data_IF_717913914077
#
_entry.id   IF_717913914077
#
_cell.length_a   1.000
_cell.length_b   1.000
_cell.length_c   1.000
_cell.angle_alpha   90.00
_cell.angle_beta   90.00
_cell.angle_gamma   90.00
#
_symmetry.space_group_name_H-M   'P 1'
#
loop_
_entity.id
_entity.type
_entity.pdbx_description
1 polymer ?
#
# COMPACT_ATOMS: atom_id res chain seq x y z
N UNK A 1 31.34 -27.25 16.91
CA UNK A 1 29.72 -26.95 16.19
C UNK A 1 29.48 -25.68 17.13
N UNK A 2 29.31 -24.69 16.36
CA UNK A 2 28.84 -23.21 17.34
C UNK A 2 27.43 -23.66 17.80
N UNK A 3 27.11 -23.50 18.65
CA UNK A 3 25.86 -23.82 19.17
C UNK A 3 24.28 -22.59 18.90
N UNK A 4 24.03 -22.90 18.12
CA UNK A 4 23.10 -21.88 17.27
C UNK A 4 21.93 -21.91 18.46
N UNK A 5 22.08 -19.81 18.76
CA UNK A 5 20.93 -19.55 19.79
C UNK A 5 19.49 -19.60 19.42
N UNK A 6 18.69 -18.95 19.96
CA UNK A 6 17.15 -19.28 19.73
C UNK A 6 16.87 -18.33 18.75
N UNK A 7 18.07 -16.73 19.70
CA UNK A 7 17.69 -15.55 18.56
C UNK A 7 18.27 -15.68 17.29
N UNK A 8 19.15 -16.77 16.86
CA UNK A 8 19.91 -17.15 15.49
C UNK A 8 18.99 -17.14 15.04
N UNK A 9 17.69 -18.21 15.53
CA UNK A 9 16.62 -18.73 14.79
C UNK A 9 15.14 -17.50 14.35
N UNK A 10 15.11 -16.93 15.82
CA UNK A 10 14.21 -15.38 15.42
C UNK A 10 14.73 -14.77 14.55
N UNK A 11 16.16 -14.63 14.79
CA UNK A 11 16.68 -13.54 13.27
C UNK A 11 16.15 -13.83 11.56
N UNK A 12 15.98 -15.17 11.61
CA UNK A 12 16.64 -15.85 10.66
C UNK A 12 14.80 -16.22 9.89
N UNK A 13 14.01 -15.99 11.10
CA UNK A 13 12.65 -16.20 10.87
C UNK A 13 11.76 -14.80 10.74
N UNK A 14 12.47 -13.99 10.83
CA UNK A 14 11.90 -12.13 10.75
C UNK A 14 12.83 -12.59 9.43
N UNK A 15 13.85 -12.55 8.18
CA UNK A 15 14.42 -13.15 7.51
C UNK A 15 13.50 -12.93 6.27
N UNK A 16 13.14 -14.54 6.52
CA UNK A 16 12.14 -15.11 5.72
C UNK A 16 10.87 -14.18 5.18
N UNK A 17 10.82 -13.43 6.90
CA UNK A 17 9.06 -13.12 6.41
C UNK A 17 9.08 -11.93 5.88
N UNK A 18 10.42 -10.89 6.06
CA UNK A 18 10.88 -9.80 5.33
C UNK A 18 10.42 -10.08 3.46
N UNK A 19 11.42 -11.12 3.32
CA UNK A 19 11.66 -11.78 2.25
C UNK A 19 10.33 -12.56 1.31
N UNK A 20 9.81 -12.91 2.29
CA UNK A 20 8.15 -13.16 2.28
C UNK A 20 7.60 -12.08 1.47
N UNK A 21 7.12 -11.12 2.44
CA UNK A 21 6.07 -9.26 2.23
C UNK A 21 6.79 -8.99 0.71
N UNK A 22 8.36 -9.17 0.71
CA UNK A 22 9.29 -8.80 -0.63
C UNK A 22 8.23 -9.18 -2.18
N UNK A 23 7.91 -10.38 -2.05
CA UNK A 23 7.69 -11.61 -2.99
C UNK A 23 6.61 -11.61 -3.10
N UNK A 24 5.63 -11.45 -2.24
CA UNK A 24 4.04 -10.50 -2.43
C UNK A 24 3.81 -9.25 -2.89
N UNK A 25 4.26 -8.34 -2.69
CA UNK A 25 4.38 -7.54 -3.16
C UNK A 25 4.98 -7.07 -5.06
N UNK A 26 5.80 -8.06 -5.15
CA UNK A 26 6.24 -8.38 -6.59
C UNK A 26 5.43 -8.95 -7.65
N UNK A 27 4.57 -10.48 -6.80
CA UNK A 27 3.48 -10.94 -7.21
C UNK A 27 2.31 -9.51 -7.53
N UNK A 28 1.91 -8.84 -6.40
CA UNK A 28 1.03 -8.19 -6.74
C UNK A 28 1.54 -6.88 -7.95
N UNK A 29 2.19 -6.32 -7.67
CA UNK A 29 2.68 -5.90 -8.96
C UNK A 29 2.72 -6.51 -10.49
N UNK A 30 3.20 -7.73 -10.53
CA UNK A 30 2.49 -8.96 -11.75
C UNK A 30 1.71 -9.22 -12.01
N UNK A 31 0.03 -9.17 -11.14
CA UNK A 31 -0.85 -9.60 -11.44
C UNK A 31 -1.54 -8.14 -11.58
N UNK A 32 -0.85 -6.90 -11.30
CA UNK A 32 -1.74 -5.99 -11.36
C UNK A 32 -1.32 -5.11 -13.19
N UNK A 33 0.11 -5.83 -13.52
CA UNK A 33 0.49 -5.62 -15.09
C UNK A 33 -0.14 -6.52 -16.04
N UNK A 34 -1.14 -7.78 -15.49
CA UNK A 34 -1.77 -8.53 -16.77
C UNK A 34 -2.99 -7.81 -16.60
N UNK A 35 -3.57 -7.37 -15.92
CA UNK A 35 -5.19 -6.75 -15.63
C UNK A 35 -5.29 -5.84 -17.49
N UNK A 36 -6.54 -5.76 -17.68
CA UNK A 36 -6.60 -5.12 -18.90
C UNK A 36 -6.73 -3.38 -18.50
N UNK A 37 -5.83 -2.45 -19.58
CA UNK A 37 -5.68 -1.08 -19.29
C UNK A 37 -7.29 -0.73 -19.67
N UNK A 38 -8.12 0.42 -18.52
CA UNK A 38 -9.32 1.20 -18.55
C UNK A 38 -8.93 2.66 -19.03
N UNK A 39 -9.47 2.95 -19.87
CA UNK A 39 -9.86 4.42 -20.46
C UNK A 39 -10.22 5.17 -19.37
N UNK A 40 -9.74 5.64 -18.60
CA UNK A 40 -10.02 7.29 -17.23
C UNK A 40 -10.34 8.31 -18.10
N UNK A 41 -11.54 8.28 -17.89
CA UNK A 41 -12.30 10.01 -18.13
C UNK A 41 -11.50 11.30 -17.69
N UNK A 42 -11.49 12.21 -18.64
CA UNK A 42 -11.04 13.34 -17.95
C UNK A 42 -11.29 13.93 -17.37
N UNK A 43 -12.64 13.56 -16.49
CA UNK A 43 -12.99 14.40 -15.28
C UNK A 43 -12.24 13.21 -14.31
N UNK A 44 -12.09 12.04 -14.39
CA UNK A 44 -11.57 11.02 -13.18
C UNK A 44 -9.99 11.43 -12.93
N UNK A 45 -9.70 11.67 -14.15
CA UNK A 45 -8.25 11.92 -14.10
C UNK A 45 -7.78 13.45 -13.30
N UNK A 46 -8.73 14.47 -14.03
CA UNK A 46 -8.91 15.95 -13.23
C UNK A 46 -8.98 15.96 -11.55
N UNK A 47 -9.61 14.59 -11.28
CA UNK A 47 -10.55 14.49 -9.84
C UNK A 47 -8.81 13.74 -9.37
N UNK A 48 -8.08 12.99 -9.77
CA UNK A 48 -7.00 11.87 -9.56
C UNK A 48 -5.58 13.70 -8.66
N UNK A 49 -5.34 14.56 -10.24
CA UNK A 49 -4.64 15.61 -10.28
C UNK A 49 -4.88 16.88 -9.03
N UNK A 50 -6.44 17.06 -9.02
CA UNK A 50 -6.80 17.50 -7.87
C UNK A 50 -6.08 17.03 -6.38
N UNK A 51 -6.58 15.70 -6.05
CA UNK A 51 -6.05 15.17 -5.24
C UNK A 51 -4.56 15.13 -4.57
N UNK A 52 -3.90 14.68 -5.71
CA UNK A 52 -2.57 14.69 -6.18
C UNK A 52 -2.01 16.28 -5.11
N UNK A 53 -2.32 17.03 -5.82
CA UNK A 53 -2.21 18.42 -5.19
C UNK A 53 -2.19 19.17 -3.84
N UNK A 54 -3.62 18.21 -3.44
CA UNK A 54 -3.90 18.37 -1.96
C UNK A 54 -3.18 18.18 -0.81
N UNK A 55 -2.45 16.51 -1.61
CA UNK A 55 -1.78 16.00 -0.42
C UNK A 55 -0.35 16.63 -0.53
N UNK A 56 0.24 17.63 -1.50
CA UNK A 56 1.35 17.46 -1.93
C UNK A 56 1.00 19.47 -0.91
N UNK A 57 0.42 20.15 -0.95
CA UNK A 57 0.24 20.93 -0.06
C UNK A 57 -0.12 20.70 1.62
N UNK A 58 -0.49 19.39 1.58
CA UNK A 58 -0.23 18.82 3.39
C UNK A 58 -2.19 19.39 3.63
N UNK A 59 -2.93 19.08 2.39
CA UNK A 59 -4.58 19.04 2.83
C UNK A 59 -4.72 17.73 3.21
N UNK A 60 -5.02 17.88 4.28
CA UNK A 60 -5.78 16.33 4.69
C UNK A 60 -7.27 16.25 5.79
N UNK A 61 -7.82 15.28 5.66
CA UNK A 61 -9.24 15.14 6.23
C UNK A 61 -8.69 13.76 7.73
N UNK A 62 -9.49 13.88 8.82
CA UNK A 62 -9.48 12.98 9.75
C UNK A 62 -10.70 11.53 9.27
N UNK A 63 -10.46 10.77 9.62
CA UNK A 63 -11.48 9.99 9.09
C UNK A 63 -12.78 9.72 9.72
N UNK A 64 -13.10 10.86 11.24
CA UNK A 64 -14.10 10.80 11.97
C UNK A 64 -14.80 11.55 10.63
N UNK A 65 -14.43 12.94 10.09
CA UNK A 65 -14.37 14.09 9.45
C UNK A 65 -14.96 13.28 7.76
N UNK A 66 -14.48 12.32 7.09
CA UNK A 66 -14.79 11.72 6.06
C UNK A 66 -16.30 10.93 6.35
N UNK A 67 -16.13 10.36 7.61
CA UNK A 67 -17.44 9.35 7.99
C UNK A 67 -18.78 10.19 8.18
N UNK A 68 -18.19 11.26 8.42
CA UNK A 68 -19.37 12.02 8.76
C UNK A 68 -20.04 12.62 7.08
N UNK A 69 -19.20 13.20 6.37
CA UNK A 69 -19.31 13.35 5.22
C UNK A 69 -19.93 12.43 4.14
N UNK A 70 -19.47 11.08 4.28
CA UNK A 70 -20.12 10.05 3.48
C UNK A 70 -21.26 9.37 3.96
N UNK A 71 -21.86 9.92 5.67
CA UNK A 71 -22.83 9.63 6.07
C UNK A 71 -23.23 8.22 6.55
N UNK A 72 -21.68 7.83 6.46
CA UNK A 72 -21.74 6.53 7.44
C UNK A 72 -21.48 6.75 9.24
N UNK A 73 -22.45 6.18 10.05
CA UNK A 73 -22.51 6.70 11.36
C UNK A 73 -21.62 5.47 11.97
#
# INVERSE_FOLDING_TARGET
MSQVSLEDVYAELKNVSTRLESMEKTLETLVIMMLPEEEISKEKLKEIEEVEAEIERGEYVTLEELMKECGVK
#
